data_IF_286907334381
#
_entry.id   IF_286907334381
#
_cell.length_a   1.000
_cell.length_b   1.000
_cell.length_c   1.000
_cell.angle_alpha   90.00
_cell.angle_beta   90.00
_cell.angle_gamma   90.00
#
_symmetry.space_group_name_H-M   'P 1'
#
loop_
_entity.id
_entity.type
_entity.pdbx_description
1 polymer ?
#
# COMPACT_ATOMS: atom_id res chain seq x y z
N UNK A 1 -18.63 -18.23 -23.37
CA UNK A 1 -18.45 -17.06 -22.55
C UNK A 1 -17.55 -16.65 -21.57
N UNK A 2 -16.26 -17.17 -20.98
CA UNK A 2 -15.91 -16.96 -19.68
C UNK A 2 -15.88 -15.65 -19.16
N UNK A 3 -17.48 -15.12 -18.70
CA UNK A 3 -16.93 -14.04 -17.92
C UNK A 3 -15.94 -13.44 -17.38
N UNK A 4 -15.13 -12.09 -17.80
CA UNK A 4 -13.80 -12.01 -17.35
C UNK A 4 -13.92 -11.99 -15.84
N UNK A 5 -13.00 -12.86 -15.09
CA UNK A 5 -12.85 -12.76 -13.54
C UNK A 5 -12.69 -11.14 -13.14
N UNK A 6 -13.87 -10.79 -12.24
CA UNK A 6 -13.78 -9.53 -12.24
C UNK A 6 -12.45 -8.72 -11.46
N UNK A 7 -11.66 -8.33 -12.08
CA UNK A 7 -10.47 -7.72 -11.49
C UNK A 7 -10.40 -6.47 -10.72
N UNK A 8 -10.50 -7.24 -9.96
CA UNK A 8 -10.89 -5.65 -8.26
C UNK A 8 -9.70 -5.07 -8.51
N UNK A 9 -9.46 -3.89 -8.32
CA UNK A 9 -8.39 -2.82 -8.45
C UNK A 9 -8.44 -1.96 -7.70
N UNK A 10 -7.65 -1.75 -6.81
CA UNK A 10 -7.21 0.38 -6.31
C UNK A 10 -6.58 0.48 -7.40
N UNK A 11 -7.08 2.02 -7.09
CA UNK A 11 -6.31 2.91 -8.10
C UNK A 11 -6.21 4.39 -6.68
N UNK A 12 -5.17 5.40 -7.28
CA UNK A 12 -5.15 6.58 -6.37
C UNK A 12 -6.24 7.69 -6.98
N UNK A 13 -6.51 7.51 -5.57
CA UNK A 13 -8.36 8.71 -5.45
C UNK A 13 -8.20 9.86 -6.39
N UNK A 14 -7.07 10.57 -7.02
CA UNK A 14 -6.82 11.77 -7.55
C UNK A 14 -6.85 11.96 -9.14
N UNK A 15 -5.87 10.77 -9.29
CA UNK A 15 -5.32 10.94 -10.88
C UNK A 15 -6.10 9.29 -11.91
N UNK A 16 -6.76 8.72 -10.72
CA UNK A 16 -7.32 7.04 -11.24
C UNK A 16 -5.60 5.91 -11.58
N UNK A 17 -4.08 6.51 -11.29
CA UNK A 17 -3.30 5.73 -11.59
C UNK A 17 -3.75 4.33 -10.95
N UNK A 18 -3.67 3.30 -11.31
CA UNK A 18 -3.44 1.61 -10.85
C UNK A 18 -2.34 1.59 -10.17
N UNK A 19 -2.93 1.32 -8.79
CA UNK A 19 -1.59 1.28 -7.35
C UNK A 19 -1.32 -0.64 -7.82
N UNK A 20 -2.66 -1.14 -7.17
CA UNK A 20 -2.66 -2.58 -6.82
C UNK A 20 -3.82 -3.17 -7.19
N UNK A 21 -3.27 -4.69 -7.34
CA UNK A 21 -4.84 -5.68 -7.64
C UNK A 21 -5.19 -6.16 -6.62
N UNK A 22 -6.25 -6.17 -6.48
CA UNK A 22 -6.72 -7.10 -5.31
C UNK A 22 -6.09 -8.40 -4.40
N UNK A 23 -5.50 -9.54 -5.51
CA UNK A 23 -4.76 -10.56 -5.40
C UNK A 23 -3.32 -10.09 -4.77
N UNK A 24 -2.66 -9.14 -4.64
CA UNK A 24 -1.38 -8.46 -3.93
C UNK A 24 -1.69 -8.05 -2.55
N UNK A 25 -3.28 -8.15 -2.16
CA UNK A 25 -3.38 -7.89 -0.95
C UNK A 25 -3.44 -8.66 0.29
N UNK A 26 -2.46 -8.37 1.35
CA UNK A 26 -2.10 -9.59 2.43
C UNK A 26 -3.15 -9.18 3.27
N UNK A 27 -3.20 -8.24 4.01
CA UNK A 27 -4.09 -7.61 5.21
C UNK A 27 -4.31 -6.35 5.22
N UNK A 28 -6.27 -6.01 5.98
CA UNK A 28 -6.90 -5.21 6.15
C UNK A 28 -6.82 -4.32 6.96
N UNK A 29 -5.95 -4.93 7.91
CA UNK A 29 -5.79 -5.18 9.36
C UNK A 29 -4.93 -3.32 9.72
N UNK A 30 -4.43 -2.86 9.15
CA UNK A 30 -3.45 -1.73 9.39
C UNK A 30 -4.24 -0.83 9.60
N UNK A 31 -3.57 0.64 9.89
CA UNK A 31 -3.74 1.69 10.26
C UNK A 31 -2.59 2.77 9.98
N UNK A 32 -2.75 3.88 9.13
CA UNK A 32 -2.35 5.14 9.18
C UNK A 32 -2.53 6.08 9.73
N UNK A 33 -1.94 7.31 9.60
CA UNK A 33 -2.22 8.45 10.39
C UNK A 33 -3.39 9.20 9.68
N UNK A 34 -4.10 8.88 8.08
CA UNK A 34 -5.45 9.40 7.96
C UNK A 34 -6.18 8.29 8.11
N UNK A 35 -6.11 6.87 8.91
CA UNK A 35 -7.45 5.70 9.85
C UNK A 35 -6.80 4.81 8.68
N UNK A 36 -7.77 4.09 8.31
CA UNK A 36 -7.59 2.49 7.69
C UNK A 36 -6.40 2.42 6.47
N UNK A 37 -5.89 1.28 6.39
CA UNK A 37 -4.71 1.09 5.27
C UNK A 37 -4.49 -0.36 5.67
N UNK A 38 -4.05 -0.18 4.48
CA UNK A 38 -3.94 -1.98 3.60
C UNK A 38 -2.51 -1.90 3.41
N UNK A 39 -2.20 -3.54 3.63
CA UNK A 39 -0.98 -4.31 3.13
C UNK A 39 -0.89 -4.84 2.13
N UNK A 40 0.37 -4.54 1.28
CA UNK A 40 0.20 -5.52 -0.08
C UNK A 40 1.58 -5.99 -0.44
N UNK A 41 1.49 -6.61 -1.25
CA UNK A 41 2.63 -7.53 -1.28
C UNK A 41 3.82 -6.85 -2.55
N UNK A 42 2.34 -6.25 -3.36
CA UNK A 42 3.18 -5.41 -4.58
C UNK A 42 1.97 -4.39 -5.34
N UNK A 43 2.88 -3.32 -5.22
CA UNK A 43 2.19 -2.11 -6.08
C UNK A 43 3.13 -1.76 -7.00
N UNK A 44 2.08 -0.46 -7.85
CA UNK A 44 2.61 -0.16 -9.18
C UNK A 44 2.19 1.37 -9.24
N UNK A 45 2.90 1.96 -10.20
CA UNK A 45 2.91 3.36 -10.55
C UNK A 45 3.15 4.02 -9.38
N UNK A 46 4.13 3.69 -8.19
CA UNK A 46 4.57 4.25 -7.20
C UNK A 46 5.99 4.81 -7.24
N UNK A 47 6.33 5.69 -6.83
CA UNK A 47 7.69 6.24 -6.38
C UNK A 47 8.13 6.16 -4.83
N UNK A 48 9.47 5.85 -4.27
CA UNK A 48 9.80 5.84 -3.06
C UNK A 48 10.89 6.84 -3.09
N UNK A 49 10.42 7.67 -1.26
CA UNK A 49 11.63 8.60 -0.88
C UNK A 49 12.46 8.15 -0.66
N UNK A 50 13.32 8.42 0.10
CA UNK A 50 14.50 8.11 1.06
C UNK A 50 14.02 7.13 2.56
N UNK A 51 14.62 6.25 2.72
CA UNK A 51 14.34 4.86 3.66
C UNK A 51 14.70 5.98 5.12
N UNK A 52 13.82 5.88 5.94
CA UNK A 52 14.27 6.55 7.49
C UNK A 52 13.47 5.67 8.40
N UNK A 53 14.20 5.84 9.44
CA UNK A 53 13.78 4.85 11.02
C UNK A 53 12.69 5.44 11.64
N UNK A 54 11.37 4.71 11.36
CA UNK A 54 10.31 5.11 12.18
C UNK A 54 9.95 4.49 13.20
N UNK A 55 9.38 4.83 14.35
CA UNK A 55 8.82 4.01 15.69
C UNK A 55 7.05 3.78 15.02
N UNK A 56 7.37 2.63 14.91
CA UNK A 56 5.19 2.17 14.72
C UNK A 56 4.93 1.54 15.86
N UNK A 57 3.92 1.44 15.76
CA UNK A 57 2.93 0.90 17.09
C UNK A 57 3.40 -0.87 17.66
N UNK A 58 4.24 -1.09 16.22
CA UNK A 58 4.68 -2.98 16.43
C UNK A 58 6.27 -2.44 16.83
N UNK A 59 6.65 -1.71 17.13
CA UNK A 59 8.28 -1.56 17.34
C UNK A 59 9.13 -0.75 16.05
N UNK A 60 10.44 -0.51 16.11
CA UNK A 60 11.15 0.18 14.60
C UNK A 60 11.43 -0.49 14.30
N UNK A 61 11.11 0.05 12.85
CA UNK A 61 11.07 0.15 11.17
C UNK A 61 12.12 0.75 10.45
N UNK A 62 12.76 0.72 9.30
CA UNK A 62 13.29 1.92 8.37
C UNK A 62 11.97 1.60 7.50
N UNK A 63 11.56 2.31 7.09
CA UNK A 63 10.43 3.14 6.46
C UNK A 63 10.76 3.89 5.27
N UNK A 64 9.73 3.59 3.80
CA UNK A 64 10.23 4.80 2.52
C UNK A 64 8.88 4.95 2.45
N UNK A 65 8.43 6.92 2.59
CA UNK A 65 6.91 7.07 2.18
C UNK A 65 7.25 6.39 0.24
N UNK A 66 5.59 6.57 0.05
CA UNK A 66 4.92 6.28 -1.06
C UNK A 66 4.77 6.92 -2.22
N UNK A 67 4.91 7.31 -3.31
CA UNK A 67 3.89 8.60 -3.59
C UNK A 67 3.33 8.07 -5.13
N UNK A 68 1.97 8.23 -5.66
CA UNK A 68 1.80 8.17 -6.59
C UNK A 68 2.88 8.71 -8.17
N UNK A 69 3.11 8.17 -8.23
CA UNK A 69 3.96 8.41 -9.58
C UNK A 69 3.51 9.37 -10.91
N UNK A 70 2.17 9.09 -10.53
CA UNK A 70 1.66 10.05 -11.60
C UNK A 70 1.08 11.86 -11.65
N UNK A 71 0.75 11.67 -10.16
CA UNK A 71 0.26 13.06 -9.57
C UNK A 71 1.21 12.97 -8.46
N UNK A 72 1.74 12.66 -8.05
CA UNK A 72 2.68 13.07 -6.46
C UNK A 72 2.18 12.98 -4.90
N UNK A 73 0.36 12.73 -5.09
CA UNK A 73 0.08 12.52 -3.83
C UNK A 73 1.14 10.96 -3.08
N UNK A 74 0.99 11.61 -1.81
CA UNK A 74 1.35 10.30 -0.86
C UNK A 74 0.34 9.89 -0.38
N UNK A 75 1.00 8.20 -0.95
CA UNK A 75 -0.16 7.15 -0.70
C UNK A 75 0.00 6.45 0.65
N UNK A 76 1.41 6.03 1.22
CA UNK A 76 0.97 5.74 1.97
C UNK A 76 3.11 5.32 2.14
N UNK A 77 3.14 4.01 3.10
CA UNK A 77 4.98 3.86 2.86
C UNK A 77 5.56 2.31 2.56
N UNK A 78 6.83 1.98 2.51
CA UNK A 78 7.39 0.51 2.31
C UNK A 78 7.63 0.56 3.08
N UNK A 79 8.00 -0.83 3.86
CA UNK A 79 8.55 -1.61 4.67
C UNK A 79 10.27 -1.59 3.86
N UNK A 80 11.23 -1.14 4.44
CA UNK A 80 12.60 -1.47 3.81
C UNK A 80 13.19 -2.46 4.89
N UNK A 81 13.16 -1.99 6.05
CA UNK A 81 13.21 -2.84 7.65
C UNK A 81 12.56 -3.38 8.52
N UNK A 82 12.50 -4.18 9.15
CA UNK A 82 11.85 -4.37 10.38
C UNK A 82 12.70 -4.99 11.39
N UNK A 83 13.10 -4.16 13.00
CA UNK A 83 14.10 -4.68 13.82
C UNK A 83 13.66 -6.07 14.91
N UNK A 84 12.12 -6.42 14.49
CA UNK A 84 11.82 -7.60 15.52
C UNK A 84 11.69 -8.47 14.73
N UNK A 85 12.15 -9.69 15.00
CA UNK A 85 11.86 -11.39 14.35
C UNK A 85 10.34 -11.65 13.90
N UNK A 86 8.99 -10.95 14.87
CA UNK A 86 8.23 -10.89 14.48
C UNK A 86 7.38 -10.56 13.23
N UNK A 87 8.21 -9.31 12.83
CA UNK A 87 7.79 -8.32 12.01
C UNK A 87 8.21 -8.46 10.39
N UNK A 88 9.13 -9.34 10.32
CA UNK A 88 10.37 -9.19 9.28
C UNK A 88 9.25 -9.50 7.88
N UNK A 89 7.95 -10.39 8.36
CA UNK A 89 7.32 -10.91 7.41
C UNK A 89 6.35 -9.22 6.23
N UNK A 90 7.31 -7.88 6.85
CA UNK A 90 6.31 -6.75 6.45
C UNK A 90 7.62 -6.38 5.52
N UNK A 91 9.01 -6.95 5.45
CA UNK A 91 9.98 -6.12 4.46
C UNK A 91 9.40 -6.39 2.98
N UNK A 92 9.93 -5.56 2.20
CA UNK A 92 9.14 -5.50 1.02
C UNK A 92 8.13 -5.07 0.85
N UNK A 93 7.30 -5.16 1.97
CA UNK A 93 5.50 -4.49 1.73
C UNK A 93 4.86 -2.96 1.62
N UNK A 94 3.89 -2.95 1.32
CA UNK A 94 3.64 -1.51 1.09
C UNK A 94 2.34 -1.36 1.92
N UNK A 95 2.04 -0.16 2.54
CA UNK A 95 1.06 0.37 3.06
C UNK A 95 0.62 1.12 2.10
N UNK A 96 -0.74 1.27 1.52
CA UNK A 96 -1.82 2.24 0.98
C UNK A 96 -2.74 2.50 1.93
N UNK A 97 -3.06 3.92 2.38
CA UNK A 97 -4.17 4.50 3.39
C UNK A 97 -5.32 4.03 2.26
N UNK A 98 -6.57 4.35 2.86
CA UNK A 98 -7.90 3.84 2.30
C UNK A 98 -8.37 5.10 2.01
N UNK A 99 -7.64 6.45 2.86
CA UNK A 99 -8.19 8.09 2.17
C UNK A 99 -7.29 8.19 0.59
N UNK A 100 -6.37 7.31 0.34
CA UNK A 100 -5.70 7.93 -0.94
C UNK A 100 -5.70 6.55 -2.09
N UNK A 101 -6.59 5.92 -2.06
CA UNK A 101 -7.46 4.63 -2.86
C UNK A 101 -8.66 5.08 -3.65
N UNK A 102 -9.06 4.26 -4.13
CA UNK A 102 -10.29 3.92 -4.34
C UNK A 102 -10.51 2.61 -5.10
N UNK A 103 -11.62 2.02 -4.99
CA UNK A 103 -12.01 0.24 -5.41
C UNK A 103 -12.93 0.55 -6.97
N UNK A 104 -12.15 -0.13 -7.69
CA UNK A 104 -12.32 -0.07 -8.96
C UNK A 104 -12.75 -1.62 -9.68
N UNK A 105 -14.08 -1.69 -10.27
CA UNK A 105 -14.19 -3.23 -10.64
C UNK A 105 -14.79 -4.45 -10.36
N UNK A 106 -16.44 -4.25 -9.75
CA UNK A 106 -16.77 -5.00 -9.36
C UNK A 106 -16.80 -5.41 -7.68
N UNK A 107 -16.82 -4.59 -6.59
CA UNK A 107 -16.86 -4.56 -5.55
C UNK A 107 -18.41 -4.88 -4.56
N UNK A 108 -19.49 -4.87 -5.42
CA UNK A 108 -20.61 -5.40 -4.68
C UNK A 108 -20.92 -6.81 -4.67
#
# INVERSE_FOLDING_TARGET
ALLPRSHRTYSCVHCRAHLARHEELISKSFQGSHGRAYLFNSVVNVGCGPAEQRLLLTGLHSVADIFCQSCKTTLGWKYEQAFESSQKYKEGKFIIEMSHMVKENGWD
#
